data_IF_265788416713
#
_entry.id   IF_265788416713
#
_cell.length_a   1.000
_cell.length_b   1.000
_cell.length_c   1.000
_cell.angle_alpha   90.00
_cell.angle_beta   90.00
_cell.angle_gamma   90.00
#
_symmetry.space_group_name_H-M   'P 1'
#
loop_
_entity.id
_entity.type
_entity.pdbx_description
1 polymer ?
#
# COMPACT_ATOMS: atom_id res chain seq x y z
N UNK A 1 -15.22 19.03 -4.14
CA UNK A 1 -13.67 18.19 -3.82
C UNK A 1 -12.71 17.90 -5.04
N UNK A 2 -11.68 17.98 -4.75
CA UNK A 2 -10.39 18.19 -5.64
C UNK A 2 -10.23 16.82 -6.24
N UNK A 3 -10.73 17.17 -7.72
CA UNK A 3 -9.98 15.79 -8.76
C UNK A 3 -8.80 15.20 -8.78
N UNK A 4 -8.64 14.27 -8.03
CA UNK A 4 -6.97 13.61 -8.11
C UNK A 4 -6.57 13.06 -9.17
N UNK A 5 -5.37 13.04 -9.38
CA UNK A 5 -5.11 12.78 -11.19
C UNK A 5 -5.22 10.98 -10.59
N UNK A 6 -5.35 10.14 -11.68
CA UNK A 6 -4.92 8.87 -11.86
C UNK A 6 -3.08 8.97 -11.43
N UNK A 7 -2.69 8.14 -10.97
CA UNK A 7 -1.47 7.88 -9.87
C UNK A 7 -0.33 7.99 -10.92
N UNK A 8 -0.68 6.69 -12.23
CA UNK A 8 0.25 6.73 -13.60
C UNK A 8 0.39 7.89 -14.06
N UNK A 9 -0.21 9.00 -13.89
CA UNK A 9 0.15 10.50 -14.28
C UNK A 9 0.81 11.01 -12.93
N UNK A 10 1.74 10.29 -11.92
CA UNK A 10 1.99 11.22 -11.28
C UNK A 10 3.55 10.14 -11.19
N UNK A 11 4.86 10.46 -11.53
CA UNK A 11 5.62 9.36 -11.44
C UNK A 11 6.00 8.94 -10.09
N UNK A 12 5.92 10.34 -8.81
CA UNK A 12 5.98 9.93 -7.37
C UNK A 12 4.93 8.76 -7.10
N UNK A 13 4.02 9.19 -7.26
CA UNK A 13 2.90 8.18 -6.77
C UNK A 13 3.02 6.66 -7.83
N UNK A 14 3.24 6.65 -8.96
CA UNK A 14 3.66 5.46 -9.41
C UNK A 14 4.63 4.66 -9.19
N UNK A 15 5.88 5.28 -8.61
CA UNK A 15 6.94 4.82 -7.79
C UNK A 15 6.56 4.11 -6.39
N UNK A 16 6.06 4.88 -5.56
CA UNK A 16 5.21 4.49 -4.48
C UNK A 16 4.29 3.27 -4.50
N UNK A 17 3.77 3.11 -5.46
CA UNK A 17 2.41 1.84 -5.60
C UNK A 17 3.62 0.67 -6.38
N UNK A 18 4.43 0.88 -6.99
CA UNK A 18 5.14 0.07 -7.26
C UNK A 18 6.13 -0.59 -6.44
N UNK A 19 6.59 0.11 -5.38
CA UNK A 19 7.60 -0.20 -4.09
C UNK A 19 5.83 -0.66 -2.92
N UNK A 20 5.29 -0.38 -3.19
CA UNK A 20 4.17 -0.90 -2.24
C UNK A 20 3.84 -2.49 -2.64
N UNK A 21 3.43 -3.00 -3.82
CA UNK A 21 3.35 -3.82 -4.66
C UNK A 21 4.64 -4.88 -4.36
N UNK A 22 5.66 -4.57 -4.62
CA UNK A 22 6.84 -5.24 -4.12
C UNK A 22 6.71 -5.63 -2.54
N UNK A 23 6.94 -4.80 -1.58
CA UNK A 23 6.83 -5.16 -0.32
C UNK A 23 5.55 -6.22 -0.24
N UNK A 24 4.31 -5.63 -0.52
CA UNK A 24 2.86 -6.92 -0.20
C UNK A 24 2.95 -7.85 -0.88
N UNK A 25 3.94 -8.45 -2.04
CA UNK A 25 4.26 -9.47 -3.12
C UNK A 25 5.28 -10.51 -1.59
N UNK A 26 6.40 -9.79 -1.20
CA UNK A 26 7.39 -10.24 -0.42
C UNK A 26 6.82 -10.47 0.65
N UNK A 27 5.53 -9.82 1.57
CA UNK A 27 5.23 -10.46 2.59
C UNK A 27 4.48 -11.32 2.32
N UNK A 28 3.33 -11.40 1.40
CA UNK A 28 2.56 -12.57 1.20
C UNK A 28 2.95 -13.79 0.98
N UNK A 29 4.24 -13.91 0.05
CA UNK A 29 5.17 -15.30 -0.04
C UNK A 29 5.78 -15.65 1.58
N UNK A 30 5.79 -14.97 2.51
CA UNK A 30 6.29 -15.44 3.70
C UNK A 30 5.41 -15.98 4.78
N UNK A 31 3.83 -15.68 4.15
CA UNK A 31 3.00 -15.67 5.24
C UNK A 31 2.17 -17.30 4.55
N UNK A 32 1.81 -18.20 5.85
CA UNK A 32 0.96 -19.35 5.90
C UNK A 32 -0.47 -18.88 4.82
N UNK A 33 -1.24 -19.80 4.18
CA UNK A 33 -2.33 -19.42 3.43
C UNK A 33 -3.43 -18.79 4.25
N UNK A 34 -3.22 -19.08 5.41
CA UNK A 34 -4.80 -18.91 6.28
C UNK A 34 -4.51 -16.91 6.63
N UNK A 35 -2.96 -17.12 7.13
CA UNK A 35 -2.52 -15.54 7.21
C UNK A 35 -2.88 -14.68 6.07
N UNK A 36 -2.11 -15.06 4.84
CA UNK A 36 -2.64 -14.28 3.89
C UNK A 36 -3.94 -13.81 3.27
N UNK A 37 -5.01 -14.72 3.62
CA UNK A 37 -6.09 -14.10 3.45
C UNK A 37 -6.36 -12.84 4.25
N UNK A 38 -5.94 -13.18 5.47
CA UNK A 38 -6.04 -11.85 6.14
C UNK A 38 -5.69 -10.74 5.69
N UNK A 39 -4.16 -10.84 5.07
CA UNK A 39 -3.31 -9.37 4.51
C UNK A 39 -3.61 -9.10 2.95
N UNK A 40 -4.63 -9.83 2.37
CA UNK A 40 -5.10 -10.09 1.35
C UNK A 40 -7.17 -8.62 1.67
N UNK A 41 -7.71 -9.08 2.86
CA UNK A 41 -8.45 -8.41 3.12
C UNK A 41 -8.10 -6.98 3.64
N UNK A 42 -6.81 -6.87 4.65
CA UNK A 42 -6.50 -5.51 5.08
C UNK A 42 -6.07 -4.72 4.03
N UNK A 43 -5.48 -4.97 3.04
CA UNK A 43 -4.44 -4.44 1.89
C UNK A 43 -6.20 -4.05 1.13
N UNK A 44 -6.75 -4.63 0.90
CA UNK A 44 -7.99 -4.29 0.06
C UNK A 44 -8.88 -3.04 0.64
N UNK A 45 -9.24 -2.98 1.99
CA UNK A 45 -9.78 -2.10 2.61
C UNK A 45 -8.57 -0.84 3.00
N UNK A 46 -7.80 -1.17 2.74
CA UNK A 46 -6.55 0.42 2.71
C UNK A 46 -6.91 1.26 1.63
N UNK A 47 -6.63 0.72 0.69
CA UNK A 47 -6.63 0.90 -1.43
C UNK A 47 -8.30 1.60 -0.75
N UNK A 48 -9.31 0.99 -0.70
CA UNK A 48 -10.52 1.81 -0.14
C UNK A 48 -10.06 2.75 -0.03
N UNK A 49 -9.58 3.13 1.58
CA UNK A 49 -9.43 4.22 2.35
C UNK A 49 -8.51 5.29 1.58
N UNK A 50 -7.54 4.62 1.18
CA UNK A 50 -6.80 5.54 0.34
C UNK A 50 -7.17 6.36 -0.76
N UNK A 51 -7.98 5.75 -1.21
CA UNK A 51 -8.95 6.72 -2.16
C UNK A 51 -10.18 7.23 -2.12
N UNK A 52 -10.56 7.25 -1.24
CA UNK A 52 -12.21 7.31 -0.38
C UNK A 52 -11.34 9.28 -0.06
N UNK A 53 -10.10 9.03 0.46
CA UNK A 53 -9.46 9.99 1.36
C UNK A 53 -8.08 10.35 0.28
N UNK A 54 -8.33 10.50 -0.66
CA UNK A 54 -7.39 11.00 -1.61
C UNK A 54 -7.54 12.53 -2.02
N UNK A 55 -8.85 13.13 -2.05
CA UNK A 55 -9.77 14.01 -2.42
C UNK A 55 -9.13 15.14 -1.52
N UNK A 56 -9.28 14.57 -0.39
CA UNK A 56 -9.07 15.49 1.11
C UNK A 56 -7.43 15.64 1.26
N UNK A 57 -6.23 15.09 0.81
CA UNK A 57 -5.08 15.20 1.42
C UNK A 57 -4.20 15.82 -0.27
N UNK A 58 -4.97 15.38 -1.17
CA UNK A 58 -4.82 16.01 -2.41
C UNK A 58 -3.25 14.96 -2.82
N UNK A 59 -2.45 15.32 -3.79
CA UNK A 59 -1.99 14.87 -4.71
C UNK A 59 -0.50 14.03 -3.96
N UNK A 60 0.45 15.30 -3.03
CA UNK A 60 1.58 14.95 -2.24
C UNK A 60 1.03 13.98 -1.46
N UNK A 61 -0.16 14.14 -0.53
CA UNK A 61 -1.02 13.75 0.62
C UNK A 61 -1.29 12.31 0.21
N UNK A 62 -1.75 11.65 -0.56
CA UNK A 62 -1.90 10.82 -1.30
C UNK A 62 -0.93 9.80 -1.41
N UNK A 63 0.85 10.35 -1.72
CA UNK A 63 1.66 9.76 -2.28
C UNK A 63 2.83 9.61 -0.60
N UNK A 64 1.94 10.51 0.29
CA UNK A 64 2.73 10.18 1.94
C UNK A 64 1.56 8.59 2.21
N UNK A 65 0.25 8.54 2.24
CA UNK A 65 -0.28 7.50 2.69
C UNK A 65 -0.16 6.17 1.79
N UNK A 66 0.51 6.39 0.61
CA UNK A 66 1.36 5.02 0.64
C UNK A 66 2.86 4.74 0.82
N UNK A 67 3.23 5.99 1.26
CA UNK A 67 4.38 5.87 1.55
C UNK A 67 4.58 5.56 3.34
N UNK A 68 3.77 6.17 3.72
CA UNK A 68 3.36 5.08 5.41
C UNK A 68 3.31 3.88 5.13
N UNK A 69 2.14 3.50 4.27
CA UNK A 69 1.92 1.77 4.17
C UNK A 69 2.91 1.30 3.24
N UNK A 70 3.94 1.52 2.53
CA UNK A 70 5.38 0.95 2.38
C UNK A 70 5.97 0.64 3.46
N UNK A 71 6.24 1.49 4.20
CA UNK A 71 6.92 1.20 5.77
C UNK A 71 6.79 -0.15 6.26
N UNK A 72 5.22 0.13 6.87
CA UNK A 72 4.64 -1.37 7.23
C UNK A 72 4.73 -2.25 6.73
N UNK A 73 4.59 -2.23 5.34
CA UNK A 73 4.66 -3.64 4.47
C UNK A 73 6.26 -4.14 4.83
N UNK A 74 7.26 -3.06 4.03
CA UNK A 74 8.48 -3.27 5.20
C UNK A 74 8.60 -4.10 6.28
N UNK A 75 8.35 -3.11 6.71
CA UNK A 75 8.56 -3.99 8.62
C UNK A 75 8.17 -5.31 8.67
N UNK A 76 6.88 -5.46 8.29
CA UNK A 76 6.03 -6.89 8.34
C UNK A 76 6.69 -7.87 7.18
N UNK A 77 7.34 -7.49 6.14
CA UNK A 77 7.72 -8.92 5.26
C UNK A 77 9.04 -9.34 6.31
N UNK A 78 10.16 -7.85 6.73
CA UNK A 78 11.11 -7.97 7.35
C UNK A 78 11.44 -9.29 8.66
N UNK A 79 9.68 -9.20 9.29
CA UNK A 79 9.00 -9.88 10.86
C UNK A 79 8.42 -11.27 10.18
N UNK A 80 7.65 -11.44 9.09
CA UNK A 80 7.39 -12.65 9.08
C UNK A 80 7.98 -13.54 8.39
N UNK A 81 8.06 -14.80 8.96
CA UNK A 81 9.08 -16.30 8.51
C UNK A 81 10.00 -16.05 9.64
N UNK A 82 10.18 -15.49 10.89
CA UNK A 82 11.37 -15.26 11.69
C UNK A 82 11.22 -16.31 12.73
N UNK A 83 10.19 -17.46 12.68
CA UNK A 83 9.84 -18.45 13.59
C UNK A 83 10.57 -20.11 12.74
#
# INVERSE_FOLDING_TARGET
MRRVRPCEQDAACEHALFDLNRYYQKLRRKMPAHSAATLVRAQRAWVGFRDATAPLVGEDGRVDLIGARIATMKRLSETAGNR
#
